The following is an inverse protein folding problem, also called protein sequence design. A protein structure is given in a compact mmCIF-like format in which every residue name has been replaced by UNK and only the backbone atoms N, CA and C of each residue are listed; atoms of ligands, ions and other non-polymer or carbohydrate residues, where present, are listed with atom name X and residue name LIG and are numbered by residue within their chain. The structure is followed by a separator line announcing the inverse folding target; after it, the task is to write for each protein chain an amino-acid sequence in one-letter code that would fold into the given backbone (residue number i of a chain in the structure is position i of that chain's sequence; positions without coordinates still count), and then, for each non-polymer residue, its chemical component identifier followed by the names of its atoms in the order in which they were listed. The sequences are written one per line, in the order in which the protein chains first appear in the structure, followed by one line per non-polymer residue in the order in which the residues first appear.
data_IF_784340945329
#
_entry.id   IF_784340945329
#
_cell.length_a   1.000
_cell.length_b   1.000
_cell.length_c   1.000
_cell.angle_alpha   90.00
_cell.angle_beta   90.00
_cell.angle_gamma   90.00
#
_symmetry.space_group_name_H-M   'P 1'
#
loop_
_entity.id
_entity.type
_entity.pdbx_description
1 polymer ?
#
# COMPACT_ATOMS: atom_id res chain seq x y z
N UNK A 1 -2.53 -4.38 14.31
CA UNK A 1 -3.57 -3.93 13.71
C UNK A 1 -3.16 -5.31 12.63
N UNK A 2 -2.44 -4.90 11.74
CA UNK A 2 -2.31 -6.06 10.67
C UNK A 2 -2.38 -7.24 10.52
N UNK A 3 -1.81 -7.49 11.94
CA UNK A 3 -1.70 -9.50 12.36
C UNK A 3 -3.06 -9.70 12.64
N UNK A 4 -3.79 -8.86 12.54
CA UNK A 4 -5.37 -9.33 13.14
C UNK A 4 -6.44 -9.67 11.53
N UNK A 5 -5.51 -9.48 10.67
CA UNK A 5 -6.36 -9.73 9.45
C UNK A 5 -6.00 -11.19 9.01
N UNK A 6 -8.03 -11.70 8.29
CA UNK A 6 -7.78 -13.33 8.06
C UNK A 6 -7.16 -13.63 6.61
N UNK A 7 -6.10 -12.72 5.68
CA UNK A 7 -5.82 -12.97 4.94
C UNK A 7 -4.40 -12.95 5.35
N UNK A 8 -3.77 -12.33 6.05
CA UNK A 8 -2.40 -11.97 6.76
C UNK A 8 -1.95 -12.86 7.18
N UNK A 9 -0.34 -13.91 6.54
CA UNK A 9 0.30 -14.66 6.98
C UNK A 9 1.34 -14.17 8.12
N UNK A 10 2.25 -12.91 7.52
CA UNK A 10 3.49 -13.03 7.76
C UNK A 10 3.18 -10.77 7.82
N UNK A 11 4.06 -10.67 9.12
CA UNK A 11 4.08 -9.21 9.01
C UNK A 11 5.41 -8.64 8.74
N UNK A 12 5.74 -7.77 7.75
CA UNK A 12 7.51 -7.07 8.19
C UNK A 12 6.75 -5.68 8.17
N UNK A 13 7.93 -5.80 9.67
CA UNK A 13 7.95 -4.07 10.33
C UNK A 13 8.91 -3.56 10.06
N UNK A 14 9.10 -2.01 9.74
CA UNK A 14 9.81 -0.79 9.26
C UNK A 14 9.88 -1.38 7.54
N UNK A 15 8.75 -1.64 6.50
CA UNK A 15 8.96 -1.95 5.42
C UNK A 15 9.31 -0.19 4.67
N UNK A 16 10.42 -0.38 3.63
CA UNK A 16 10.60 0.66 3.31
C UNK A 16 9.55 1.24 2.27
N UNK A 17 9.84 2.66 2.01
CA UNK A 17 9.02 3.39 1.39
C UNK A 17 9.07 3.23 0.46
N UNK A 18 10.23 2.66 -0.77
CA UNK A 18 10.15 2.34 -1.76
C UNK A 18 10.47 0.87 -1.94
N UNK A 19 9.62 0.30 -3.16
CA UNK A 19 9.75 -0.90 -2.74
C UNK A 19 10.73 -1.84 -3.78
N UNK A 20 11.68 -1.89 -3.81
CA UNK A 20 12.77 -2.66 -4.86
C UNK A 20 12.57 -4.07 -5.00
N UNK A 21 13.42 -4.38 -6.19
CA UNK A 21 14.07 -6.20 -6.19
C UNK A 21 14.39 -6.58 -5.03
N UNK A 22 15.27 -6.40 -4.37
CA UNK A 22 15.62 -6.73 -3.22
C UNK A 22 15.34 -6.72 -1.99
N UNK A 23 13.95 -5.90 -1.69
CA UNK A 23 13.12 -5.54 -1.18
C UNK A 23 12.36 -7.37 -1.10
N UNK A 24 11.84 -7.76 -2.37
CA UNK A 24 10.98 -8.82 -2.57
C UNK A 24 11.73 -9.88 -2.40
N UNK A 25 13.13 -10.03 -3.01
CA UNK A 25 13.52 -11.31 -2.53
C UNK A 25 14.62 -12.14 -1.34
N UNK A 26 14.51 -10.60 -0.37
CA UNK A 26 14.85 -10.78 0.97
C UNK A 26 13.87 -11.72 1.66
N UNK A 27 12.62 -11.39 1.15
CA UNK A 27 11.70 -11.99 1.75
C UNK A 27 10.85 -13.11 0.74
N UNK A 28 11.41 -13.45 -0.13
CA UNK A 28 11.20 -14.49 -0.68
C UNK A 28 9.71 -13.97 -1.36
N UNK A 29 8.74 -13.17 -1.78
CA UNK A 29 7.81 -12.67 -2.38
C UNK A 29 7.61 -12.48 -4.05
N UNK A 30 6.87 -13.43 -4.57
CA UNK A 30 6.94 -13.55 -6.17
C UNK A 30 6.38 -12.33 -6.46
N UNK A 31 5.72 -11.44 -6.14
CA UNK A 31 5.30 -9.77 -6.59
C UNK A 31 4.81 -8.87 -5.33
N UNK A 32 4.53 -8.12 -6.06
CA UNK A 32 3.96 -6.72 -4.93
C UNK A 32 2.36 -6.33 -5.46
N UNK A 33 1.64 -6.09 -4.59
CA UNK A 33 0.38 -5.99 -4.22
C UNK A 33 0.34 -4.71 -4.35
N UNK A 34 -0.32 -3.41 -4.76
CA UNK A 34 -0.95 -2.02 -4.38
C UNK A 34 -2.33 -1.58 -5.02
N UNK A 35 -2.98 -0.97 -4.31
CA UNK A 35 -4.43 -0.16 -4.90
C UNK A 35 -3.69 0.46 -6.36
N UNK A 36 -4.90 1.17 -7.27
CA UNK A 36 -4.29 1.79 -8.10
C UNK A 36 -3.98 3.30 -8.11
N UNK A 37 -3.81 3.62 -7.09
CA UNK A 37 -3.48 4.96 -6.94
C UNK A 37 -1.90 5.59 -7.44
N UNK A 38 -1.42 6.33 -7.54
CA UNK A 38 -0.35 6.44 -7.74
C UNK A 38 0.49 7.23 -6.53
N UNK A 39 1.71 6.69 -6.05
CA UNK A 39 3.00 6.97 -5.13
C UNK A 39 4.10 6.96 -5.66
N UNK A 40 4.17 8.50 -5.26
CA UNK A 40 5.19 9.42 -5.82
C UNK A 40 6.58 9.18 -4.56
N UNK A 41 7.59 9.39 -5.06
CA UNK A 41 8.70 9.79 -4.01
C UNK A 41 8.95 11.16 -4.35
N UNK A 42 9.73 11.42 -3.76
CA UNK A 42 10.15 13.47 -3.11
C UNK A 42 10.50 14.15 -5.09
N UNK A 43 10.96 13.06 -5.40
CA UNK A 43 11.57 13.22 -6.53
C UNK A 43 10.54 13.35 -8.22
N UNK A 44 9.05 13.11 -7.61
CA UNK A 44 8.07 12.81 -8.30
C UNK A 44 8.26 10.96 -9.49
N UNK A 45 9.20 10.11 -8.50
CA UNK A 45 9.37 9.08 -9.28
C UNK A 45 8.31 8.00 -8.64
N UNK A 46 7.70 7.25 -9.25
CA UNK A 46 6.81 6.43 -8.58
C UNK A 46 7.57 5.09 -8.05
N UNK A 47 7.07 4.87 -6.82
CA UNK A 47 7.86 4.13 -5.64
C UNK A 47 7.39 2.19 -6.07
N UNK A 48 7.08 1.64 -7.07
CA UNK A 48 6.63 0.65 -7.64
C UNK A 48 7.42 0.64 -8.93
N UNK A 49 8.46 1.70 -9.53
CA UNK A 49 8.70 1.44 -10.90
C UNK A 49 9.77 0.18 -11.06
N UNK A 50 10.46 -0.34 -10.45
CA UNK A 50 11.21 -1.29 -10.55
C UNK A 50 10.72 -2.30 -10.40
N UNK A 51 9.65 -2.79 -9.52
CA UNK A 51 9.25 -4.15 -9.32
C UNK A 51 7.63 -4.06 -10.29
N UNK A 52 7.43 -2.53 -11.34
CA UNK A 52 6.84 -2.88 -12.65
C UNK A 52 7.37 -3.40 -13.65
N UNK A 53 8.88 -2.90 -13.73
CA UNK A 53 9.71 -3.13 -14.79
C UNK A 53 9.98 -4.37 -14.61
N UNK A 54 9.85 -5.19 -13.84
CA UNK A 54 10.09 -6.59 -13.55
C UNK A 54 8.89 -7.48 -13.90
N UNK A 55 7.91 -6.69 -13.95
CA UNK A 55 6.66 -8.06 -14.36
C UNK A 55 6.39 -8.30 -13.35
N UNK A 56 6.55 -7.97 -11.79
CA UNK A 56 6.25 -8.52 -10.20
C UNK A 56 5.16 -7.45 -10.04
N UNK A 57 4.54 -6.79 -10.51
CA UNK A 57 3.46 -6.19 -9.45
C UNK A 57 2.25 -6.24 -10.27
N UNK A 58 1.08 -6.16 -9.24
CA UNK A 58 -0.36 -6.56 -9.42
C UNK A 58 -0.92 -5.28 -8.82
N UNK A 59 -2.24 -4.72 -9.51
CA UNK A 59 -2.82 -3.96 -8.83
C UNK A 59 -4.17 -4.41 -8.10
N UNK A 60 -4.70 -3.88 -7.07
CA UNK A 60 -6.44 -4.03 -6.68
C UNK A 60 -6.90 -2.49 -6.80
N UNK A 61 -8.35 -3.01 -6.75
CA UNK A 61 -8.96 -2.30 -7.14
C UNK A 61 -9.43 -1.49 -5.65
N UNK A 62 -9.50 0.25 -5.88
CA UNK A 62 -9.88 0.39 -4.39
C UNK A 62 -11.43 0.04 -3.95
N UNK A 63 -11.68 -0.12 -2.66
CA UNK A 63 -12.94 -0.07 -2.51
C UNK A 63 -14.00 1.14 -2.19
N UNK A 64 -14.91 1.03 -2.68
CA UNK A 64 -15.69 2.36 -2.71
C UNK A 64 -15.95 3.05 -1.55
N UNK A 65 -16.14 3.84 -1.13
CA UNK A 65 -17.01 4.90 -0.24
C UNK A 65 -16.54 4.50 1.69
N UNK A 66 -14.81 3.97 1.37
CA UNK A 66 -14.40 3.73 2.57
C UNK A 66 -12.99 4.42 2.56
N UNK A 67 -12.47 5.12 3.56
CA UNK A 67 -10.85 5.29 3.60
C UNK A 67 -10.91 5.69 4.86
N UNK A 68 -9.61 6.09 5.58
CA UNK A 68 -9.10 6.47 6.78
C UNK A 68 -9.55 8.36 6.30
N UNK A 69 -9.63 9.04 5.38
CA UNK A 69 -10.21 10.33 5.32
C UNK A 69 -11.21 10.13 5.69
N UNK A 70 -12.53 9.54 4.56
CA UNK A 70 -13.39 9.50 5.01
C UNK A 70 -13.79 9.52 6.72
N UNK A 71 -13.39 8.21 7.26
CA UNK A 71 -13.56 7.86 8.77
C UNK A 71 -13.19 9.30 9.83
N UNK A 72 -11.77 10.14 9.44
CA UNK A 72 -11.10 11.23 9.78
C UNK A 72 -12.93 12.30 9.66
N UNK A 73 -13.24 12.41 8.43
CA UNK A 73 -14.07 13.69 8.19
C UNK A 73 -15.30 13.59 9.08
N UNK A 74 -15.65 12.22 9.01
CA UNK A 74 -17.09 12.17 9.86
C UNK A 74 -17.17 12.23 11.36
N UNK A 75 -15.95 11.92 11.84
CA UNK A 75 -15.70 12.39 12.97
C UNK A 75 -15.33 13.77 13.27
N UNK A 76 -15.51 14.23 12.32
CA UNK A 76 -14.97 15.55 12.66
C UNK A 76 -15.95 16.79 12.29
N UNK A 77 -16.98 15.94 11.52
CA UNK A 77 -18.15 16.82 10.62
C UNK A 77 -19.27 16.60 11.34
N UNK A 78 -19.72 15.43 12.58
CA UNK A 78 -20.47 14.83 13.82
C UNK A 78 -20.82 15.88 14.64
N UNK A 79 -19.21 17.11 14.69
CA UNK A 79 -19.60 18.30 15.83
C UNK A 79 -20.06 19.60 15.35
N UNK A 80 -20.42 19.11 14.07
CA UNK A 80 -21.38 20.36 13.86
C UNK A 80 -23.08 20.83 14.01
N UNK A 81 -23.23 20.73 14.68
CA UNK A 81 -24.80 21.26 14.78
C UNK A 81 -25.13 22.68 14.69
#
# INVERSE_FOLDING_TARGET
MVQAIKWVDEVVPAAPYVTTLETLDKYNCDFCVHGNDITLTVDGRDTYEEVKQAGRYRECKRTQGVSTTDLVGRMLLVTKA
#
